data_IF_776255531190
#
_entry.id   IF_776255531190
#
_cell.length_a   1.000
_cell.length_b   1.000
_cell.length_c   1.000
_cell.angle_alpha   90.00
_cell.angle_beta   90.00
_cell.angle_gamma   90.00
#
_symmetry.space_group_name_H-M   'P 1'
#
loop_
_entity.id
_entity.type
_entity.pdbx_description
1 polymer ?
#
# COMPACT_ATOMS: atom_id res chain seq x y z
N UNK A 1 -6.84 -16.98 -11.45
CA UNK A 1 -6.92 -15.51 -11.53
C UNK A 1 -5.88 -15.13 -10.42
N UNK A 2 -5.39 -13.80 -10.46
CA UNK A 2 -4.22 -12.90 -9.31
C UNK A 2 -4.46 -11.69 -9.80
N UNK A 3 -4.71 -11.52 -8.48
CA UNK A 3 -4.85 -9.85 -8.05
C UNK A 3 -4.17 -9.60 -6.76
N UNK A 4 -3.47 -8.14 -7.01
CA UNK A 4 -2.72 -7.35 -5.84
C UNK A 4 -3.41 -6.41 -5.38
N UNK A 5 -3.00 -5.81 -4.20
CA UNK A 5 -4.24 -5.07 -3.78
C UNK A 5 -3.49 -4.44 -2.64
N UNK A 6 -3.66 -2.44 -3.31
CA UNK A 6 -2.95 -1.88 -1.78
C UNK A 6 -3.00 -2.11 -0.51
N UNK A 7 -2.47 -2.36 0.71
CA UNK A 7 -3.24 -2.08 1.92
C UNK A 7 -2.78 -1.51 2.84
N UNK A 8 -2.77 -0.82 4.01
CA UNK A 8 -2.37 -0.24 5.11
C UNK A 8 -2.61 -1.15 6.48
N UNK A 9 -1.66 -0.78 6.79
CA UNK A 9 -1.10 -1.66 8.42
C UNK A 9 -0.11 -1.00 9.69
N UNK A 10 0.00 -1.55 10.75
CA UNK A 10 0.60 -0.63 11.30
C UNK A 10 1.69 -1.67 11.81
N UNK A 11 1.87 -2.47 11.27
CA UNK A 11 3.01 -3.79 11.06
C UNK A 11 2.88 -4.75 12.23
N UNK A 12 2.09 -4.70 12.63
CA UNK A 12 1.49 -5.85 13.55
C UNK A 12 1.98 -5.01 15.04
N UNK A 13 1.90 -3.76 15.35
CA UNK A 13 2.53 -3.23 16.53
C UNK A 13 1.39 -3.47 17.62
N UNK A 14 -0.02 -2.85 16.91
CA UNK A 14 -0.92 -3.15 18.27
C UNK A 14 -0.75 -3.62 19.13
N UNK A 15 -1.29 -5.01 18.31
CA UNK A 15 -1.63 -6.15 19.49
C UNK A 15 -0.59 -6.24 20.66
N UNK A 16 1.15 -5.61 20.25
CA UNK A 16 1.95 -5.20 21.58
C UNK A 16 1.86 -4.09 22.40
N UNK A 17 1.13 -3.50 22.02
CA UNK A 17 0.78 -2.29 22.42
C UNK A 17 -0.44 -1.55 22.75
N UNK A 18 -1.16 -2.25 23.81
CA UNK A 18 -2.57 -1.85 23.86
C UNK A 18 -2.62 -0.40 23.99
N UNK A 19 -3.96 0.48 24.02
CA UNK A 19 -4.08 1.77 24.01
C UNK A 19 -3.04 2.43 23.57
N UNK A 20 -1.84 2.16 22.56
CA UNK A 20 -1.40 3.47 22.28
C UNK A 20 -1.83 3.65 21.03
N UNK A 21 -1.92 3.17 19.88
CA UNK A 21 -2.83 2.89 19.29
C UNK A 21 -4.13 3.08 18.56
N UNK A 22 -4.50 4.30 18.19
CA UNK A 22 -6.58 3.92 17.60
C UNK A 22 -6.63 3.20 16.50
N UNK A 23 -7.78 2.22 17.01
CA UNK A 23 -7.93 0.98 16.61
C UNK A 23 -8.17 1.15 15.17
N UNK A 24 -7.62 0.17 14.46
CA UNK A 24 -8.03 0.61 12.63
C UNK A 24 -9.16 0.57 12.28
N UNK A 25 -9.57 0.65 11.22
CA UNK A 25 -10.75 1.14 10.96
C UNK A 25 -10.97 -0.22 9.86
N UNK A 26 -9.82 -1.41 10.00
CA UNK A 26 -10.28 -2.51 9.13
C UNK A 26 -8.66 -2.81 9.53
N UNK A 27 -8.85 -4.10 10.10
CA UNK A 27 -7.69 -4.82 10.47
C UNK A 27 -6.90 -5.59 9.05
N UNK A 28 -5.21 -5.20 8.57
CA UNK A 28 -5.16 -5.96 7.31
C UNK A 28 -4.99 -7.38 7.30
N UNK A 29 -4.74 -8.02 8.71
CA UNK A 29 -4.12 -9.10 8.68
C UNK A 29 -5.32 -10.03 8.93
N UNK A 30 -6.89 -9.31 9.38
CA UNK A 30 -8.04 -10.08 9.25
C UNK A 30 -8.49 -10.32 7.62
N UNK A 31 -8.30 -11.60 7.22
CA UNK A 31 -8.31 -11.99 5.86
C UNK A 31 -9.89 -11.82 5.53
N UNK A 32 -10.73 -12.60 6.45
CA UNK A 32 -12.39 -12.59 6.44
C UNK A 32 -13.06 -11.10 6.49
N UNK A 33 -12.13 -9.81 7.01
CA UNK A 33 -12.83 -8.86 7.16
C UNK A 33 -12.63 -8.08 5.32
N UNK A 34 -11.23 -8.26 4.82
CA UNK A 34 -10.66 -8.10 3.75
C UNK A 34 -11.73 -8.80 2.48
N UNK A 35 -12.24 -9.99 2.60
CA UNK A 35 -12.78 -11.25 1.44
C UNK A 35 -14.11 -10.34 1.29
N UNK A 36 -14.70 -10.00 2.75
CA UNK A 36 -16.25 -9.50 3.07
C UNK A 36 -16.07 -7.55 2.17
N UNK A 37 -15.10 -7.22 2.76
CA UNK A 37 -15.04 -6.02 1.80
C UNK A 37 -14.65 -5.67 0.66
N UNK A 38 -14.32 -7.01 -0.19
CA UNK A 38 -14.29 -6.68 -1.19
C UNK A 38 -15.17 -7.76 -2.06
N UNK A 39 -16.22 -8.08 -1.33
CA UNK A 39 -17.16 -9.11 -1.98
C UNK A 39 -16.33 -10.38 -2.74
N UNK A 40 -15.43 -10.82 -2.59
CA UNK A 40 -14.86 -11.94 -3.54
C UNK A 40 -15.99 -13.03 -3.65
N UNK A 41 -16.73 -13.46 -2.27
CA UNK A 41 -16.85 -14.59 -2.88
C UNK A 41 -18.38 -14.32 -3.57
N UNK A 42 -18.93 -13.09 -4.47
CA UNK A 42 -20.11 -12.67 -5.23
C UNK A 42 -19.20 -12.50 -6.46
N UNK A 43 -17.91 -13.21 -6.70
CA UNK A 43 -17.27 -12.85 -8.02
C UNK A 43 -18.04 -14.03 -8.86
N UNK A 44 -18.40 -13.84 -9.79
CA UNK A 44 -18.89 -14.97 -11.03
C UNK A 44 -18.11 -15.69 -11.84
N UNK A 45 -18.19 -17.02 -11.41
CA UNK A 45 -17.24 -17.49 -11.82
C UNK A 45 -15.89 -18.06 -11.44
N UNK A 46 -15.77 -17.73 -10.06
CA UNK A 46 -14.31 -17.74 -9.13
C UNK A 46 -14.67 -18.17 -8.23
N UNK A 47 -14.02 -19.74 -8.01
CA UNK A 47 -13.80 -19.89 -6.44
C UNK A 47 -12.28 -20.19 -5.96
N UNK A 48 -12.63 -20.68 -4.96
CA UNK A 48 -11.36 -21.28 -4.30
C UNK A 48 -10.37 -20.08 -3.87
N UNK A 49 -10.85 -18.66 -3.62
CA UNK A 49 -10.13 -17.40 -2.97
C UNK A 49 -9.08 -17.58 -2.08
N UNK A 50 -7.88 -17.61 -1.98
CA UNK A 50 -6.74 -17.54 -1.08
C UNK A 50 -6.21 -16.07 -1.18
N UNK A 51 -6.21 -15.84 0.31
CA UNK A 51 -5.63 -14.42 0.27
C UNK A 51 -4.35 -14.55 1.13
N UNK A 52 -3.13 -13.52 0.79
CA UNK A 52 -2.44 -13.33 1.42
C UNK A 52 -1.94 -12.21 1.95
N UNK A 53 -1.37 -11.21 2.95
CA UNK A 53 -0.69 -10.21 3.33
C UNK A 53 1.18 -10.69 2.52
N UNK A 54 1.50 -10.00 1.77
CA UNK A 54 2.49 -9.56 1.20
C UNK A 54 3.18 -8.05 2.07
N UNK A 55 4.30 -7.84 2.54
CA UNK A 55 5.45 -6.99 3.35
C UNK A 55 6.36 -6.98 2.43
N UNK A 56 6.07 -6.02 1.59
CA UNK A 56 7.53 -5.53 0.54
C UNK A 56 8.39 -4.34 1.32
N UNK A 57 9.44 -4.16 1.05
CA UNK A 57 10.57 -3.19 0.96
C UNK A 57 11.17 -2.81 0.26
N UNK A 58 10.62 -1.54 -0.26
CA UNK A 58 11.28 -0.89 -1.32
C UNK A 58 12.26 0.33 -0.83
N UNK A 59 12.99 0.53 -1.65
CA UNK A 59 14.07 2.08 -1.35
C UNK A 59 13.98 3.07 -2.54
N UNK A 60 13.40 3.77 -2.37
CA UNK A 60 13.01 5.25 -3.73
C UNK A 60 14.10 6.12 -3.64
N UNK A 61 14.54 5.35 -4.09
CA UNK A 61 16.31 6.20 -5.00
C UNK A 61 16.69 7.62 -4.96
N UNK A 62 15.78 7.98 -5.25
CA UNK A 62 15.56 9.71 -5.44
C UNK A 62 14.33 10.60 -4.91
N UNK A 63 14.09 11.81 -4.38
CA UNK A 63 12.74 12.55 -4.26
C UNK A 63 12.00 12.65 -5.07
N UNK A 64 12.24 12.35 -6.42
CA UNK A 64 11.22 12.49 -7.38
C UNK A 64 10.53 11.52 -7.64
N UNK A 65 10.63 10.38 -7.18
CA UNK A 65 10.08 8.33 -6.96
C UNK A 65 9.31 9.16 -6.20
N UNK A 66 9.38 9.74 -5.18
CA UNK A 66 8.03 9.42 -4.24
C UNK A 66 7.24 10.62 -4.93
N UNK A 67 7.29 11.57 -5.80
CA UNK A 67 6.11 12.45 -6.67
C UNK A 67 5.45 11.41 -7.56
N UNK A 68 6.57 10.82 -8.48
CA UNK A 68 5.85 9.91 -9.28
C UNK A 68 5.16 8.90 -9.01
N UNK A 69 5.39 8.24 -7.48
CA UNK A 69 4.86 7.25 -6.94
C UNK A 69 3.19 7.79 -6.18
N UNK A 70 2.99 9.32 -6.21
CA UNK A 70 2.21 9.79 -5.50
C UNK A 70 1.37 10.67 -6.12
N UNK A 71 1.75 10.67 -7.51
CA UNK A 71 0.48 11.11 -8.65
C UNK A 71 0.76 10.26 -9.66
N UNK A 72 0.96 8.63 -9.57
CA UNK A 72 0.69 8.06 -10.51
C UNK A 72 -1.11 8.18 -10.53
N UNK A 73 -1.61 7.92 -11.80
CA UNK A 73 -3.00 8.10 -12.01
C UNK A 73 -2.98 9.20 -12.31
N UNK A 74 -2.99 10.23 -11.58
CA UNK A 74 -3.56 11.95 -11.88
C UNK A 74 -3.59 12.59 -12.90
N UNK A 75 -3.81 13.36 -12.92
CA UNK A 75 -3.96 14.34 -14.58
C UNK A 75 -2.86 14.92 -14.17
N UNK A 76 -2.20 15.30 -15.39
CA UNK A 76 -0.79 16.18 -15.96
C UNK A 76 -0.90 17.72 -15.11
N UNK A 77 -2.27 18.30 -14.96
CA UNK A 77 -2.16 19.78 -14.49
C UNK A 77 -1.93 19.10 -13.18
N UNK A 78 -2.10 18.14 -12.47
CA UNK A 78 -2.03 17.86 -11.19
C UNK A 78 -0.60 17.65 -10.60
N UNK A 79 0.14 16.81 -11.62
CA UNK A 79 1.40 16.27 -11.20
C UNK A 79 2.60 17.95 -11.57
N UNK A 80 1.98 18.54 -12.65
CA UNK A 80 2.62 19.95 -12.83
C UNK A 80 2.48 20.25 -11.61
N UNK A 81 1.49 20.98 -11.50
CA UNK A 81 1.49 21.70 -9.58
C UNK A 81 2.23 20.89 -8.39
N UNK A 82 2.02 19.37 -8.64
CA UNK A 82 3.42 19.06 -7.60
C UNK A 82 4.46 19.16 -7.37
N UNK A 83 5.05 18.76 -8.54
CA UNK A 83 6.35 19.07 -8.86
C UNK A 83 7.12 20.72 -8.93
N UNK A 84 6.23 21.21 -9.35
CA UNK A 84 6.47 22.78 -9.14
C UNK A 84 6.40 23.47 -7.25
N UNK A 85 5.61 23.14 -6.75
CA UNK A 85 5.31 23.39 -5.96
C UNK A 85 5.69 23.03 -4.34
N UNK A 86 6.08 21.22 -4.65
CA UNK A 86 6.17 20.34 -3.68
C UNK A 86 7.78 20.05 -3.40
N UNK A 87 8.43 19.86 -4.28
CA UNK A 87 9.38 19.15 -4.87
C UNK A 87 10.59 19.24 -3.53
N UNK A 88 10.69 20.66 -3.79
CA UNK A 88 12.11 21.68 -2.75
C UNK A 88 11.42 20.76 -1.15
N UNK A 89 10.26 21.13 -0.84
CA UNK A 89 10.44 20.12 0.47
C UNK A 89 10.92 18.85 0.44
N UNK A 90 10.02 18.29 -0.63
CA UNK A 90 10.46 16.78 -0.39
C UNK A 90 11.97 16.23 -0.49
N UNK A 91 12.89 17.23 -1.07
CA UNK A 91 14.17 17.10 -1.55
C UNK A 91 14.32 17.00 0.10
N UNK A 92 14.16 17.91 0.49
CA UNK A 92 14.65 18.68 2.17
C UNK A 92 14.26 17.31 3.01
N UNK A 93 13.24 16.78 2.96
CA UNK A 93 12.92 15.49 3.75
C UNK A 93 13.51 14.49 3.00
N UNK A 94 13.16 14.40 2.47
CA UNK A 94 14.33 12.82 1.52
C UNK A 94 15.74 12.48 1.83
N UNK A 95 16.31 14.12 2.06
CA UNK A 95 17.74 13.93 2.12
C UNK A 95 17.80 13.80 3.42
N UNK A 96 17.31 14.15 3.91
CA UNK A 96 17.34 13.99 5.88
C UNK A 96 16.74 12.59 6.55
N UNK A 97 16.44 11.78 5.97
CA UNK A 97 15.96 10.64 6.08
C UNK A 97 16.15 9.28 5.03
N UNK A 98 17.15 9.86 4.36
CA UNK A 98 17.65 8.83 3.42
C UNK A 98 18.64 8.08 3.51
N UNK A 99 19.18 6.98 3.31
CA UNK A 99 20.23 6.24 3.65
C UNK A 99 20.64 5.87 2.25
N UNK A 100 22.05 5.27 2.16
CA UNK A 100 22.82 4.95 1.31
C UNK A 100 22.31 4.08 -0.12
N UNK A 101 20.92 3.70 0.46
CA UNK A 101 19.94 3.09 -0.69
C UNK A 101 18.78 3.98 -0.69
N UNK A 102 19.24 5.04 -0.91
CA UNK A 102 17.58 5.82 -0.86
C UNK A 102 16.42 5.80 0.59
N UNK A 103 15.33 5.88 0.57
CA UNK A 103 14.31 6.71 1.46
C UNK A 103 13.69 4.92 1.44
N UNK A 104 13.52 4.31 2.45
CA UNK A 104 13.09 3.08 2.79
C UNK A 104 11.34 3.24 2.73
N UNK A 105 10.75 2.10 2.15
CA UNK A 105 9.42 2.47 2.15
C UNK A 105 8.81 0.62 2.45
N UNK A 106 8.32 0.34 3.46
CA UNK A 106 6.95 -0.14 3.35
C UNK A 106 5.77 -0.57 3.18
N UNK A 107 5.39 -1.48 2.18
CA UNK A 107 4.31 -1.32 1.42
C UNK A 107 4.07 -3.10 2.16
N UNK A 108 2.69 -2.83 2.07
CA UNK A 108 1.34 -4.17 2.12
C UNK A 108 0.43 -4.25 1.00
N UNK A 109 0.52 -5.47 0.65
CA UNK A 109 -0.25 -5.84 -0.41
C UNK A 109 -1.42 -7.02 0.17
N UNK A 110 -2.31 -7.44 -0.24
CA UNK A 110 -2.70 -8.49 -0.22
C UNK A 110 -2.99 -9.00 -1.77
N UNK A 111 -2.41 -10.44 -1.79
CA UNK A 111 -2.40 -10.96 -2.99
C UNK A 111 -3.64 -11.85 -3.06
N UNK A 112 -4.51 -11.83 -4.13
CA UNK A 112 -5.55 -12.71 -3.91
C UNK A 112 -5.50 -13.94 -5.25
N UNK A 113 -5.49 -15.03 -5.12
CA UNK A 113 -5.44 -16.17 -6.36
C UNK A 113 -6.67 -16.87 -5.73
N UNK A 114 -7.25 -17.00 -7.58
CA UNK A 114 -8.59 -17.43 -7.26
C UNK A 114 -8.33 -18.43 -8.34
N UNK A 115 -9.48 -19.62 -8.55
CA UNK A 115 -9.86 -20.50 -9.52
C UNK A 115 -10.96 -20.35 -10.58
N UNK A 116 -10.75 -20.17 -11.87
CA UNK A 116 -12.15 -19.89 -12.92
C UNK A 116 -13.03 -21.45 -12.60
N UNK A 117 -14.24 -20.97 -12.01
CA UNK A 117 -15.18 -21.89 -12.11
C UNK A 117 -15.35 -22.99 -13.57
N UNK A 118 -15.34 -24.32 -13.30
CA UNK A 118 -15.57 -24.75 -14.91
C UNK A 118 -16.93 -24.91 -15.71
#
# INVERSE_FOLDING_TARGET
MIGLYHSGTDGGLRSYFPGLFSPLKEDPYNLEQIEAKHQFKRSIGLTDFKIQVIEEIEYLETPKDILIKKCYGQKDSVKTFVWKHCLEDVEKIFNRYSTDKGLKVINYHHLVIATKSC
#
